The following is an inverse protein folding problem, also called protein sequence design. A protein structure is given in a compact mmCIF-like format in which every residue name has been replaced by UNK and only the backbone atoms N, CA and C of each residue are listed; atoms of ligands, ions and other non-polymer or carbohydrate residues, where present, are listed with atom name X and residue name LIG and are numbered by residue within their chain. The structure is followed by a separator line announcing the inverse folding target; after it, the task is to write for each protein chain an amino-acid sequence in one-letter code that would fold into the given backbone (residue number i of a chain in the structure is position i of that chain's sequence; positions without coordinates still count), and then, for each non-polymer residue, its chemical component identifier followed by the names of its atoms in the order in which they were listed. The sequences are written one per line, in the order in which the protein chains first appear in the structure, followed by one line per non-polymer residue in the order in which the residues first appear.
data_IF_704464616696
#
_entry.id   IF_704464616696
#
_cell.length_a   1.000
_cell.length_b   1.000
_cell.length_c   1.000
_cell.angle_alpha   90.00
_cell.angle_beta   90.00
_cell.angle_gamma   90.00
#
_symmetry.space_group_name_H-M   'P 1'
#
loop_
_entity.id
_entity.type
_entity.pdbx_description
1 polymer ?
#
# COMPACT_ATOMS: atom_id res chain seq x y z
N UNK A 1 -12.87 0.21 4.02
CA UNK A 1 -11.96 -0.23 4.71
C UNK A 1 -11.85 -0.02 5.91
N UNK A 2 -10.95 -0.17 6.75
CA UNK A 2 -10.48 0.57 8.32
C UNK A 2 -8.98 1.05 7.58
N UNK A 3 -8.62 2.27 7.38
CA UNK A 3 -7.82 3.24 6.69
C UNK A 3 -6.58 2.69 7.30
N UNK A 4 -6.85 2.75 8.93
CA UNK A 4 -5.40 2.64 10.26
C UNK A 4 -5.13 1.06 10.32
N UNK A 5 -5.95 -0.09 10.14
CA UNK A 5 -5.55 -1.41 9.82
C UNK A 5 -4.44 -1.46 8.17
N UNK A 6 -5.59 -1.03 7.07
CA UNK A 6 -4.40 -1.08 6.14
C UNK A 6 -2.91 -0.35 6.16
N UNK A 7 -3.04 0.97 6.60
CA UNK A 7 -1.93 1.50 7.16
C UNK A 7 -1.14 0.46 7.85
N UNK A 8 -1.43 0.16 9.20
CA UNK A 8 -0.42 -0.94 9.72
C UNK A 8 0.07 -2.49 8.95
N UNK A 9 -0.87 -2.90 8.38
CA UNK A 9 -0.57 -3.77 7.21
C UNK A 9 0.52 -3.31 6.45
N UNK A 10 0.09 -2.24 5.84
CA UNK A 10 1.20 -1.75 4.69
C UNK A 10 2.99 -1.75 5.46
N UNK A 11 2.75 -1.20 6.90
CA UNK A 11 4.13 -0.74 7.18
C UNK A 11 4.75 -2.32 7.49
N UNK A 12 3.95 -2.86 8.64
CA UNK A 12 4.25 -4.52 8.77
C UNK A 12 4.72 -5.15 7.25
N UNK A 13 4.33 -4.77 6.22
CA UNK A 13 4.88 -5.35 4.74
C UNK A 13 6.28 -4.81 4.51
N UNK A 14 6.31 -3.08 4.59
CA UNK A 14 7.46 -2.89 4.07
C UNK A 14 8.42 -3.35 5.53
N UNK A 15 8.08 -3.26 6.98
CA UNK A 15 9.29 -3.48 8.07
C UNK A 15 9.41 -5.35 7.61
N UNK A 16 9.29 -6.02 7.04
CA UNK A 16 9.84 -7.41 6.61
C UNK A 16 10.38 -7.35 5.50
N UNK A 17 10.61 -6.51 4.76
CA UNK A 17 11.50 -5.92 3.54
C UNK A 17 12.51 -5.07 3.75
N UNK A 18 12.75 -4.84 5.25
CA UNK A 18 13.75 -4.00 5.73
C UNK A 18 13.49 -2.21 5.76
N UNK A 19 12.22 -2.02 4.93
CA UNK A 19 11.70 -0.72 5.64
C UNK A 19 11.28 -0.50 7.05
N UNK A 20 11.93 0.44 7.96
CA UNK A 20 11.17 0.56 8.73
C UNK A 20 10.72 2.18 8.74
N UNK A 21 9.50 2.34 9.84
CA UNK A 21 9.04 3.71 9.85
C UNK A 21 8.42 4.33 8.97
N UNK A 22 7.85 3.82 7.86
CA UNK A 22 7.20 4.45 6.35
C UNK A 22 6.10 4.95 6.91
N UNK A 23 5.42 6.32 6.40
CA UNK A 23 4.17 6.65 7.41
C UNK A 23 3.61 6.76 5.49
N UNK A 24 2.33 7.01 5.85
CA UNK A 24 1.88 7.62 4.51
C UNK A 24 2.33 8.83 3.42
N UNK A 25 3.09 9.31 3.70
CA UNK A 25 4.17 10.12 3.12
C UNK A 25 5.40 9.52 2.42
N UNK A 26 5.48 8.24 3.24
CA UNK A 26 6.51 7.23 1.97
C UNK A 26 6.68 7.13 0.77
N UNK A 27 7.53 7.45 0.36
CA UNK A 27 7.79 7.38 -1.11
C UNK A 27 8.09 5.89 -1.68
N UNK A 28 6.29 5.28 -2.30
CA UNK A 28 6.84 4.00 -3.05
C UNK A 28 7.92 3.79 -4.55
N UNK A 29 8.49 5.03 -5.04
CA UNK A 29 9.61 4.93 -5.62
C UNK A 29 11.16 4.47 -4.91
N UNK A 30 11.19 4.44 -3.52
CA UNK A 30 12.30 4.33 -2.77
C UNK A 30 12.49 3.01 -2.74
N UNK A 31 11.39 1.58 -3.46
CA UNK A 31 11.33 0.65 -3.23
C UNK A 31 11.30 -0.44 -4.38
N UNK A 32 11.54 -1.46 -4.86
CA UNK A 32 11.50 -1.91 -5.44
C UNK A 32 10.23 -2.32 -5.94
N UNK A 33 10.32 -3.06 -7.31
CA UNK A 33 8.47 -3.75 -7.85
C UNK A 33 8.01 -4.54 -7.57
N UNK A 34 8.44 -5.61 -6.50
CA UNK A 34 8.31 -6.46 -5.71
C UNK A 34 8.05 -6.02 -4.33
N UNK A 35 8.90 -5.68 -3.90
CA UNK A 35 8.12 -4.73 -2.49
C UNK A 35 7.26 -3.44 -2.85
N UNK A 36 6.80 -3.36 -3.66
CA UNK A 36 5.67 -2.57 -4.44
C UNK A 36 4.60 -3.28 -4.27
N UNK A 37 4.34 -4.70 -4.63
CA UNK A 37 3.54 -5.15 -4.64
C UNK A 37 3.18 -6.36 -3.71
N UNK A 38 4.35 -6.16 -2.81
CA UNK A 38 3.55 -7.02 -1.62
C UNK A 38 3.05 -6.01 -0.72
N UNK A 39 3.35 -4.99 -0.70
CA UNK A 39 2.72 -3.93 0.17
C UNK A 39 1.42 -3.81 -0.50
N UNK A 40 1.12 -3.60 -1.72
CA UNK A 40 -0.20 -3.28 -2.47
C UNK A 40 -1.00 -4.64 -1.66
N UNK A 41 -0.56 -5.87 -1.95
CA UNK A 41 -1.00 -7.40 -1.74
C UNK A 41 -1.66 -7.07 0.15
N UNK A 42 -1.26 -6.72 1.02
CA UNK A 42 -1.36 -6.37 2.37
C UNK A 42 -2.42 -5.61 2.36
N UNK A 43 -2.00 -4.52 1.63
CA UNK A 43 -3.54 -3.57 1.82
C UNK A 43 -4.74 -4.35 0.98
N UNK A 44 -4.78 -4.84 0.13
CA UNK A 44 -5.63 -5.41 -0.29
C UNK A 44 -6.48 -6.45 0.00
N UNK A 45 -5.80 -7.26 0.62
CA UNK A 45 -6.09 -8.12 2.35
C UNK A 45 -7.22 -7.64 3.31
N UNK A 46 -6.75 -6.42 3.81
CA UNK A 46 -7.47 -5.57 4.37
C UNK A 46 -8.57 -5.16 3.90
N UNK A 47 -8.17 -4.46 2.84
CA UNK A 47 -9.61 -3.95 1.96
C UNK A 47 -10.45 -5.38 1.32
N UNK A 48 -10.30 -6.24 1.87
CA UNK A 48 -11.03 -7.53 0.91
C UNK A 48 -11.23 -7.21 -0.41
N UNK A 49 -10.57 -6.55 -1.51
CA UNK A 49 -10.63 -6.32 -2.98
C UNK A 49 -8.89 -6.60 -3.40
N UNK A 50 -9.27 -6.67 -5.02
CA UNK A 50 -7.88 -6.07 -5.45
C UNK A 50 -7.56 -5.19 -6.27
N UNK A 51 -6.57 -4.67 -6.38
CA UNK A 51 -6.30 -2.82 -6.44
C UNK A 51 -6.12 -3.38 -8.23
N UNK A 52 -6.45 -2.16 -9.36
CA UNK A 52 -5.80 -2.34 -10.41
C UNK A 52 -4.39 -1.89 -10.32
N UNK A 53 -3.94 -2.84 -11.39
CA UNK A 53 -1.91 -2.84 -11.48
C UNK A 53 -1.22 -1.79 -11.71
N UNK A 54 -2.51 -0.72 -13.23
CA UNK A 54 -1.66 0.30 -13.27
C UNK A 54 -2.08 1.57 -11.74
N UNK A 55 -2.79 1.38 -11.15
CA UNK A 55 -3.36 2.04 -10.20
C UNK A 55 -2.09 1.95 -8.89
N UNK A 56 -1.60 0.75 -8.43
CA UNK A 56 -0.34 0.48 -7.86
C UNK A 56 0.95 0.44 -8.46
N UNK A 57 1.04 0.63 -9.84
CA UNK A 57 2.27 1.09 -10.40
C UNK A 57 2.52 2.72 -10.36
N UNK A 58 1.00 3.38 -10.81
CA UNK A 58 1.37 4.62 -10.39
C UNK A 58 1.22 5.39 -9.19
N UNK A 59 0.63 5.10 -8.07
CA UNK A 59 0.88 5.54 -7.24
C UNK A 59 2.51 5.79 -6.67
N UNK A 60 2.95 7.19 -6.07
CA UNK A 60 4.05 7.77 -5.87
C UNK A 60 4.07 7.81 -4.09
N UNK A 61 2.87 7.58 -3.57
CA UNK A 61 3.62 7.17 -1.73
C UNK A 61 2.66 6.39 -1.59
N UNK A 62 2.97 6.11 -0.41
CA UNK A 62 1.94 5.02 0.27
C UNK A 62 0.20 5.14 0.52
N UNK A 63 0.48 6.75 1.02
CA UNK A 63 -0.89 7.22 0.85
C UNK A 63 -2.20 7.02 -0.20
N UNK A 64 -1.23 7.18 -1.38
CA UNK A 64 -2.12 7.34 -2.56
C UNK A 64 -2.38 5.65 -3.07
N UNK A 65 -1.77 4.56 -2.22
CA UNK A 65 -1.90 3.04 -2.26
C UNK A 65 -2.98 3.07 -1.42
N UNK A 66 -3.10 3.42 -0.32
CA UNK A 66 -4.55 3.50 0.52
C UNK A 66 -6.02 4.14 -0.05
N UNK A 67 -5.12 5.20 -0.85
CA UNK A 67 -6.58 6.06 -1.16
C UNK A 67 -7.33 5.51 -2.09
N UNK A 68 -6.27 4.71 -3.19
CA UNK A 68 -6.79 3.51 -3.96
C UNK A 68 -7.52 2.58 -3.48
N UNK A 69 -7.15 1.79 -2.50
CA UNK A 69 -8.04 1.17 -1.62
C UNK A 69 -9.45 1.54 -1.12
N UNK A 70 -9.43 2.96 -0.78
CA UNK A 70 -10.63 3.64 -0.76
C UNK A 70 -11.93 3.79 -1.73
N UNK A 71 -11.24 4.57 -3.04
CA UNK A 71 -11.75 4.85 -3.97
C UNK A 71 -12.89 4.18 -4.77
N UNK A 72 -12.93 2.91 -4.49
CA UNK A 72 -14.13 2.18 -5.56
C UNK A 72 -15.53 1.65 -4.51
N UNK A 73 -15.46 2.66 -3.56
CA UNK A 73 -16.57 2.24 -2.40
C UNK A 73 -18.10 2.88 -2.91
N UNK A 74 -17.96 3.18 -3.83
CA UNK A 74 -19.49 3.81 -4.66
C UNK A 74 -20.34 2.67 -5.26
#
# INVERSE_FOLDING_TARGET
MDRQAACEAARAALEREGVGGADEAFDMASVDVVTRWVVARAIETEAKRTLPDAGIAGAGTLGELLDLAEKDRT
#
